data_IF_880091544750
#
_entry.id   IF_880091544750
#
_cell.length_a   1.000
_cell.length_b   1.000
_cell.length_c   1.000
_cell.angle_alpha   90.00
_cell.angle_beta   90.00
_cell.angle_gamma   90.00
#
_symmetry.space_group_name_H-M   'P 1'
#
loop_
_entity.id
_entity.type
_entity.pdbx_description
1 polymer ?
#
# COMPACT_ATOMS: atom_id res chain seq x y z
N UNK A 1 25.93 26.14 24.12
CA UNK A 1 25.19 26.13 23.06
C UNK A 1 23.90 25.71 23.33
N UNK A 2 22.94 26.43 22.90
CA UNK A 2 21.24 25.99 23.18
C UNK A 2 21.00 25.06 21.87
N UNK A 3 20.34 24.43 22.68
CA UNK A 3 19.32 23.37 22.15
C UNK A 3 18.73 23.70 21.01
N UNK A 4 18.42 24.06 20.00
CA UNK A 4 17.61 24.38 18.80
C UNK A 4 16.50 23.84 18.40
N UNK A 5 16.02 22.31 19.16
CA UNK A 5 14.86 21.56 19.28
C UNK A 5 14.72 20.76 20.22
N UNK A 6 12.88 20.60 20.00
CA UNK A 6 12.27 19.80 21.11
C UNK A 6 12.89 18.59 20.82
N UNK A 7 13.34 17.34 21.45
CA UNK A 7 14.18 16.49 21.05
C UNK A 7 13.49 15.20 20.26
N UNK A 8 12.21 15.77 20.22
CA UNK A 8 11.75 14.56 18.72
C UNK A 8 10.42 15.76 18.59
N UNK A 9 10.11 16.12 17.28
CA UNK A 9 9.03 16.60 16.57
C UNK A 9 7.65 15.97 16.16
N UNK A 10 7.78 14.10 16.50
CA UNK A 10 6.92 13.32 16.40
C UNK A 10 6.61 12.65 17.24
N UNK A 11 5.23 12.41 17.71
CA UNK A 11 5.04 11.87 19.00
C UNK A 11 5.72 10.11 19.28
N UNK A 12 6.71 10.36 20.21
CA UNK A 12 7.34 8.81 20.22
C UNK A 12 5.75 8.27 20.87
N UNK A 13 4.85 8.65 21.70
CA UNK A 13 4.17 7.59 22.10
C UNK A 13 3.64 6.89 21.09
N UNK A 14 3.43 5.30 21.70
CA UNK A 14 3.13 4.59 20.91
C UNK A 14 1.40 4.78 20.60
N UNK A 15 0.90 4.95 21.44
CA UNK A 15 -0.63 5.46 21.70
C UNK A 15 -1.14 6.42 20.13
N UNK A 16 -0.07 7.41 19.43
CA UNK A 16 -0.43 8.17 18.53
C UNK A 16 0.10 7.90 17.48
N UNK A 17 0.94 6.82 17.15
CA UNK A 17 1.27 6.41 16.37
C UNK A 17 0.10 4.90 15.54
N UNK A 18 -0.48 4.72 16.82
CA UNK A 18 -1.88 3.69 16.88
C UNK A 18 -2.51 3.78 16.21
N UNK A 19 -3.21 5.40 17.07
CA UNK A 19 -4.34 6.06 16.53
C UNK A 19 -4.07 6.56 15.21
N UNK A 20 -3.08 7.05 14.76
CA UNK A 20 -2.65 7.16 13.31
C UNK A 20 -3.14 6.47 12.25
N UNK A 21 -2.51 4.90 12.55
CA UNK A 21 -2.65 3.95 11.90
C UNK A 21 -4.41 3.14 12.05
N UNK A 22 -4.66 3.87 13.51
CA UNK A 22 -6.03 3.30 13.14
C UNK A 22 -7.04 4.64 12.41
N UNK A 23 -6.71 5.60 12.46
CA UNK A 23 -7.45 6.49 11.55
C UNK A 23 -7.18 6.06 9.86
N UNK A 24 -6.09 5.30 9.69
CA UNK A 24 -5.55 5.22 7.91
C UNK A 24 -6.65 4.41 7.66
N UNK A 25 -7.12 2.99 8.70
CA UNK A 25 -7.78 1.78 8.77
C UNK A 25 -8.96 2.27 8.22
N UNK A 26 -9.71 3.54 9.82
CA UNK A 26 -11.14 3.84 9.22
C UNK A 26 -11.44 4.75 7.89
N UNK A 27 -10.45 5.41 7.34
CA UNK A 27 -10.28 6.17 6.77
C UNK A 27 -10.78 5.21 5.44
N UNK A 28 -10.15 4.47 5.08
CA UNK A 28 -10.50 3.34 4.03
C UNK A 28 -11.52 2.39 4.07
N UNK A 29 -12.07 2.58 5.54
CA UNK A 29 -13.17 1.39 5.46
C UNK A 29 -14.28 1.43 4.04
N UNK A 30 -14.55 0.39 3.79
CA UNK A 30 -15.72 -0.42 2.46
C UNK A 30 -17.22 0.13 2.85
N UNK A 31 -17.75 0.65 2.30
CA UNK A 31 -19.41 0.35 2.28
C UNK A 31 -19.87 -0.72 2.05
N UNK A 32 -19.85 -1.59 3.11
CA UNK A 32 -20.61 -2.78 2.86
C UNK A 32 -21.92 -2.60 2.56
N UNK A 33 -22.96 -3.41 1.69
CA UNK A 33 -23.97 -3.66 1.53
C UNK A 33 -24.20 -5.69 1.66
N UNK A 34 -25.16 -5.33 1.62
CA UNK A 34 -25.57 -7.11 2.50
C UNK A 34 -26.92 -7.73 1.25
N UNK A 35 -26.43 -8.59 0.47
CA UNK A 35 -27.37 -8.89 -0.44
C UNK A 35 -27.93 -10.63 -0.03
N UNK A 36 -29.55 -10.38 -0.31
CA UNK A 36 -29.55 -12.14 -0.12
C UNK A 36 -29.95 -12.67 -1.48
N UNK A 37 -30.08 -14.14 -0.87
CA UNK A 37 -30.79 -14.89 -2.65
C UNK A 37 -31.66 -14.51 -3.49
N UNK A 38 -32.13 -13.38 -2.79
CA UNK A 38 -33.60 -13.19 -3.27
C UNK A 38 -33.09 -11.82 -4.08
N UNK A 39 -32.25 -11.27 -3.60
CA UNK A 39 -31.26 -9.96 -4.16
C UNK A 39 -30.40 -10.23 -5.22
N UNK A 40 -29.60 -11.63 -5.52
CA UNK A 40 -29.02 -11.84 -6.44
C UNK A 40 -29.85 -12.29 -7.04
N UNK A 41 -30.99 -13.11 -7.34
CA UNK A 41 -31.99 -13.45 -8.74
C UNK A 41 -32.72 -12.28 -9.16
N UNK A 42 -32.36 -10.76 -8.56
CA UNK A 42 -33.11 -9.63 -9.44
C UNK A 42 -32.17 -9.27 -10.58
N UNK A 43 -32.76 -9.69 -11.72
CA UNK A 43 -31.80 -9.38 -13.14
C UNK A 43 -32.41 -7.69 -12.86
N UNK A 44 -31.96 -7.06 -12.32
CA UNK A 44 -32.18 -5.47 -12.67
C UNK A 44 -30.90 -4.93 -11.75
N UNK A 45 -30.93 -5.63 -11.06
CA UNK A 45 -29.58 -5.57 -10.06
C UNK A 45 -28.34 -5.96 -10.85
N UNK A 46 -27.62 -5.00 -11.13
CA UNK A 46 -25.96 -4.89 -11.67
C UNK A 46 -25.40 -5.56 -11.02
N UNK A 47 -25.05 -6.85 -10.62
CA UNK A 47 -24.05 -7.37 -9.68
C UNK A 47 -23.11 -8.31 -10.58
N UNK A 48 -21.74 -8.38 -10.39
CA UNK A 48 -20.34 -9.16 -10.17
C UNK A 48 -19.74 -9.83 -9.09
N UNK A 49 -19.63 -10.89 -8.75
CA UNK A 49 -18.26 -11.46 -8.16
C UNK A 49 -17.33 -10.68 -8.48
N UNK A 50 -16.10 -10.26 -7.63
CA UNK A 50 -14.62 -9.95 -7.86
C UNK A 50 -14.02 -10.16 -8.70
N UNK A 51 -14.09 -11.61 -9.03
CA UNK A 51 -13.28 -12.43 -9.53
C UNK A 51 -13.77 -12.15 -11.20
N UNK A 52 -14.67 -12.23 -11.61
CA UNK A 52 -15.28 -11.78 -12.94
C UNK A 52 -15.71 -10.65 -13.20
N UNK A 53 -15.83 -9.73 -12.42
CA UNK A 53 -15.44 -8.04 -12.44
C UNK A 53 -13.70 -7.68 -12.96
N UNK A 54 -12.76 -8.45 -11.90
CA UNK A 54 -11.53 -8.56 -12.70
C UNK A 54 -11.19 -8.93 -14.01
N UNK A 55 -11.71 -9.99 -14.45
CA UNK A 55 -10.98 -10.60 -15.52
C UNK A 55 -12.16 -9.53 -16.54
N UNK A 56 -13.16 -9.28 -16.90
CA UNK A 56 -14.33 -8.60 -17.88
C UNK A 56 -13.73 -7.21 -18.25
N UNK A 57 -13.09 -6.60 -16.98
CA UNK A 57 -12.94 -5.39 -16.99
C UNK A 57 -14.25 -4.18 -17.33
N UNK A 58 -15.21 -4.71 -16.97
CA UNK A 58 -16.70 -4.17 -17.74
C UNK A 58 -17.43 -3.29 -16.35
N UNK A 59 -17.63 -2.11 -16.41
CA UNK A 59 -18.54 -1.53 -15.85
C UNK A 59 -19.83 -2.48 -14.99
N UNK A 60 -19.64 -3.16 -13.74
CA UNK A 60 -21.24 -2.76 -12.73
C UNK A 60 -21.40 -2.13 -11.68
N UNK A 61 -22.20 -1.95 -11.64
CA UNK A 61 -23.14 -1.22 -10.40
C UNK A 61 -22.35 -1.94 -8.74
N UNK A 62 -22.60 -3.11 -8.61
CA UNK A 62 -22.00 -3.77 -7.72
C UNK A 62 -21.05 -4.60 -7.74
N UNK A 63 -20.18 -5.14 -6.59
CA UNK A 63 -19.30 -5.53 -6.86
C UNK A 63 -19.26 -6.87 -5.25
N UNK A 64 -19.68 -8.23 -5.52
CA UNK A 64 -19.77 -8.96 -4.50
C UNK A 64 -17.79 -9.01 -4.19
N UNK A 65 -17.21 -8.75 -2.75
CA UNK A 65 -15.96 -9.06 -2.57
C UNK A 65 -16.07 -9.91 -1.45
N UNK A 66 -17.05 -10.44 -0.69
CA UNK A 66 -16.99 -11.40 0.81
C UNK A 66 -18.34 -11.73 0.67
N UNK A 67 -18.33 -13.38 0.86
CA UNK A 67 -19.75 -14.13 1.71
C UNK A 67 -19.46 -14.36 3.19
N UNK A 68 -20.51 -14.12 3.47
CA UNK A 68 -20.48 -13.52 5.17
C UNK A 68 -21.65 -15.00 5.79
N UNK A 69 -21.61 -15.70 6.36
CA UNK A 69 -22.25 -17.13 7.19
C UNK A 69 -22.38 -16.79 8.60
N UNK A 70 -24.03 -17.13 8.40
CA UNK A 70 -24.54 -17.05 10.28
C UNK A 70 -25.19 -18.84 10.14
N UNK A 71 -25.15 -19.07 11.56
CA UNK A 71 -26.31 -19.64 11.90
C UNK A 71 -27.46 -19.31 12.85
N UNK A 72 -28.57 -19.79 12.23
CA UNK A 72 -29.90 -19.20 12.92
C UNK A 72 -30.02 -20.33 14.46
N UNK A 73 -31.21 -19.97 14.93
CA UNK A 73 -31.03 -20.43 16.44
C UNK A 73 -31.75 -22.24 16.11
N UNK A 74 -32.08 -22.39 15.11
CA UNK A 74 -32.20 -24.17 14.32
C UNK A 74 -31.12 -24.56 13.93
N UNK A 75 -29.36 -24.10 14.07
CA UNK A 75 -28.56 -24.26 13.71
C UNK A 75 -28.15 -24.57 11.87
N UNK A 76 -29.37 -23.74 11.46
CA UNK A 76 -29.50 -23.89 9.60
C UNK A 76 -28.38 -22.56 8.94
N UNK A 77 -27.36 -23.30 8.19
CA UNK A 77 -26.69 -21.62 7.83
C UNK A 77 -27.23 -21.06 6.99
N UNK A 78 -27.13 -19.57 6.89
CA UNK A 78 -27.82 -19.11 5.88
C UNK A 78 -26.56 -17.90 5.72
N UNK A 79 -26.29 -17.78 4.37
CA UNK A 79 -25.27 -16.97 3.55
C UNK A 79 -25.71 -15.41 2.88
N UNK A 80 -25.09 -14.65 3.16
CA UNK A 80 -25.22 -13.45 2.88
C UNK A 80 -24.44 -12.81 2.33
N UNK A 81 -23.99 -12.29 0.62
CA UNK A 81 -23.08 -12.05 0.04
C UNK A 81 -22.99 -10.63 0.48
N UNK A 82 -21.58 -10.03 0.70
CA UNK A 82 -21.57 -8.67 1.08
C UNK A 82 -20.75 -8.29 -0.35
N UNK A 83 -21.54 -6.98 -0.55
CA UNK A 83 -21.40 -6.64 -1.85
C UNK A 83 -21.12 -4.65 -1.63
N UNK A 84 -20.23 -4.07 -2.51
CA UNK A 84 -19.67 -2.88 -2.81
C UNK A 84 -20.22 -1.66 -3.81
N UNK A 85 -20.73 -0.45 -3.54
CA UNK A 85 -20.67 -0.01 -5.05
C UNK A 85 -19.71 0.14 -5.38
N UNK A 86 -19.55 0.64 -6.66
CA UNK A 86 -18.53 0.58 -7.49
C UNK A 86 -18.02 2.21 -7.70
N UNK A 87 -19.16 2.57 -7.64
CA UNK A 87 -19.48 4.48 -8.12
C UNK A 87 -18.87 5.17 -6.52
N UNK A 88 -19.39 4.67 -5.30
CA UNK A 88 -19.53 5.06 -4.35
C UNK A 88 -18.87 4.44 -3.01
N UNK A 89 -17.48 3.42 -2.87
CA UNK A 89 -17.31 1.97 -2.27
C UNK A 89 -16.93 2.30 -1.19
N UNK A 90 -16.70 3.58 -0.55
CA UNK A 90 -15.88 3.76 0.31
C UNK A 90 -16.90 4.83 1.63
N UNK A 91 -16.84 4.27 2.99
CA UNK A 91 -17.70 5.85 3.72
C UNK A 91 -17.23 6.18 4.09
N UNK A 92 -16.01 7.07 3.97
CA UNK A 92 -15.32 8.42 3.70
C UNK A 92 -14.83 8.58 2.65
N UNK A 93 -15.49 9.83 2.10
CA UNK A 93 -14.42 11.03 0.84
C UNK A 93 -13.34 10.49 0.31
N UNK A 94 -12.61 11.00 1.50
CA UNK A 94 -11.00 11.08 2.35
C UNK A 94 -10.13 9.93 1.85
N UNK A 95 -10.95 8.42 1.64
CA UNK A 95 -10.38 6.92 1.66
C UNK A 95 -9.26 7.31 0.14
N UNK A 96 -9.75 7.77 -0.62
CA UNK A 96 -8.88 7.79 -1.82
C UNK A 96 -7.67 8.63 -2.00
N UNK A 97 -7.89 9.53 -0.76
CA UNK A 97 -6.04 10.17 -0.40
C UNK A 97 -5.05 9.59 0.01
N UNK A 98 -4.73 8.21 0.42
CA UNK A 98 -3.52 7.26 0.70
C UNK A 98 -2.99 7.34 -0.44
N UNK A 99 -3.58 7.01 -1.92
CA UNK A 99 -2.97 6.89 -2.71
C UNK A 99 -2.21 7.96 -3.04
N UNK A 100 -2.68 9.32 -3.01
CA UNK A 100 -2.01 10.44 -3.12
C UNK A 100 -1.16 10.51 -2.22
N UNK A 101 -0.95 10.32 -0.65
CA UNK A 101 0.17 10.83 0.19
C UNK A 101 0.87 9.78 0.36
N UNK A 102 0.97 8.77 -0.18
CA UNK A 102 2.10 7.64 0.51
C UNK A 102 2.94 7.45 -1.64
N UNK A 103 1.94 8.00 -3.06
CA UNK A 103 2.48 8.37 -3.68
C UNK A 103 3.61 9.46 -3.57
N UNK A 104 3.28 10.53 -2.77
CA UNK A 104 3.56 11.91 -2.41
C UNK A 104 5.25 11.70 -1.74
N UNK A 105 4.62 10.88 -0.87
CA UNK A 105 6.28 10.26 -0.28
C UNK A 105 7.01 9.71 -0.94
N UNK A 106 6.67 8.41 -1.82
CA UNK A 106 7.79 8.16 -2.63
C UNK A 106 8.21 9.11 -3.42
N UNK A 107 7.61 10.38 -4.29
CA UNK A 107 7.87 10.86 -5.19
C UNK A 107 9.35 11.64 -4.09
N UNK A 108 8.73 12.15 -3.01
CA UNK A 108 9.34 12.88 -2.05
C UNK A 108 11.34 12.29 -2.04
N UNK A 109 11.11 11.05 -1.72
CA UNK A 109 12.03 10.19 -0.91
C UNK A 109 12.63 10.06 -2.46
N UNK A 110 12.29 9.68 -3.83
CA UNK A 110 12.90 10.01 -5.17
C UNK A 110 13.53 11.34 -5.44
N UNK A 111 13.22 12.08 -4.93
CA UNK A 111 14.07 13.35 -5.37
C UNK A 111 15.27 13.34 -4.62
N UNK A 112 15.07 13.44 -2.94
CA UNK A 112 15.96 13.36 -2.04
C UNK A 112 17.16 12.39 -2.59
N UNK A 113 16.99 11.58 -2.97
CA UNK A 113 18.18 10.33 -3.41
C UNK A 113 18.98 10.84 -4.60
N UNK A 114 17.92 11.76 -5.50
CA UNK A 114 18.43 11.87 -6.75
C UNK A 114 19.28 13.72 -6.60
N UNK A 115 19.19 14.40 -5.70
CA UNK A 115 19.87 15.70 -5.10
C UNK A 115 21.03 15.11 -4.28
N UNK A 116 21.03 13.90 -3.85
CA UNK A 116 22.08 13.45 -2.75
C UNK A 116 22.90 12.81 -3.61
N UNK A 117 22.43 12.18 -4.82
CA UNK A 117 23.61 11.15 -6.00
C UNK A 117 23.74 10.42 -5.10
N UNK A 118 22.37 9.37 -5.06
CA UNK A 118 22.46 8.24 -3.75
C UNK A 118 21.70 7.07 -4.59
N UNK A 119 21.43 7.18 -5.65
CA UNK A 119 21.06 6.21 -6.85
C UNK A 119 21.76 4.58 -6.62
N UNK A 120 23.10 4.82 -6.70
CA UNK A 120 23.76 3.75 -6.73
C UNK A 120 24.08 3.09 -5.38
N UNK A 121 23.56 3.91 -3.99
CA UNK A 121 23.58 3.35 -2.99
C UNK A 121 22.20 2.59 -2.39
N UNK A 122 21.04 3.23 -3.16
CA UNK A 122 20.20 2.38 -2.54
C UNK A 122 19.51 1.45 -2.94
N UNK A 123 19.27 0.38 -1.37
CA UNK A 123 19.18 -1.20 -1.55
C UNK A 123 17.33 -1.02 -1.66
N UNK A 124 16.84 0.05 -1.27
CA UNK A 124 15.18 -0.16 -1.08
C UNK A 124 14.70 0.85 -0.72
N UNK A 125 13.49 1.82 -1.21
CA UNK A 125 12.72 2.79 -1.19
C UNK A 125 11.23 2.38 -0.44
N UNK A 126 11.11 2.55 0.53
CA UNK A 126 9.65 1.77 1.21
C UNK A 126 9.01 3.57 1.84
N UNK A 127 7.78 3.36 1.12
CA UNK A 127 6.88 4.29 1.33
C UNK A 127 7.72 5.85 2.07
N UNK A 128 8.23 5.78 3.48
CA UNK A 128 8.74 6.95 4.09
C UNK A 128 10.22 6.97 4.58
N UNK A 129 10.48 5.18 4.18
CA UNK A 129 12.41 5.47 4.37
C UNK A 129 12.33 4.96 2.93
N UNK A 130 14.30 5.20 3.46
CA UNK A 130 15.50 4.44 2.16
C UNK A 130 16.12 3.57 3.30
N UNK A 131 16.49 2.85 2.89
CA UNK A 131 18.00 1.68 2.78
C UNK A 131 18.99 1.80 1.77
N UNK A 132 19.79 2.26 2.83
CA UNK A 132 21.77 2.44 1.54
C UNK A 132 21.93 1.62 1.80
N UNK A 133 23.47 1.40 1.10
CA UNK A 133 23.75 -0.10 1.25
C UNK A 133 25.27 0.69 2.32
N UNK A 134 25.39 1.90 2.74
CA UNK A 134 26.50 2.48 4.00
C UNK A 134 25.32 3.50 4.46
N UNK A 135 26.11 4.06 5.56
CA UNK A 135 25.42 5.30 6.36
C UNK A 135 26.07 6.73 5.86
N UNK A 136 24.61 7.41 5.43
CA UNK A 136 24.61 8.56 5.03
C UNK A 136 24.20 9.59 6.03
N UNK A 137 24.94 10.46 5.73
CA UNK A 137 24.61 11.72 6.92
C UNK A 137 23.82 12.82 5.71
N UNK A 138 22.68 12.60 6.06
CA UNK A 138 22.01 13.86 5.55
C UNK A 138 22.08 15.65 6.08
N UNK A 139 22.65 15.40 7.17
CA UNK A 139 22.56 16.46 7.75
C UNK A 139 23.98 17.53 6.92
N UNK A 140 24.99 17.02 6.66
CA UNK A 140 26.31 17.06 6.11
C UNK A 140 26.06 18.36 5.53
N UNK A 141 25.30 18.71 4.47
CA UNK A 141 25.05 19.57 3.19
C UNK A 141 24.00 19.27 2.92
N UNK A 142 23.54 21.05 2.54
CA UNK A 142 22.48 21.14 2.11
C UNK A 142 20.89 20.99 2.26
N UNK A 143 20.51 22.45 2.85
CA UNK A 143 19.29 22.09 3.81
C UNK A 143 17.84 21.53 2.83
N UNK A 144 17.80 20.29 2.51
CA UNK A 144 16.17 19.83 1.92
C UNK A 144 15.35 19.53 2.03
N UNK A 145 15.28 21.55 1.35
CA UNK A 145 13.99 22.26 1.81
C UNK A 145 12.92 21.60 0.06
N UNK A 146 11.91 21.52 0.53
CA UNK A 146 10.91 21.74 -0.49
C UNK A 146 10.39 22.76 -1.35
N UNK A 147 10.09 23.28 -0.01
CA UNK A 147 9.69 24.82 0.02
C UNK A 147 10.89 25.59 1.04
N UNK A 148 11.48 26.82 0.52
CA UNK A 148 12.38 27.64 1.53
C UNK A 148 12.13 28.21 2.47
N UNK A 149 10.53 27.34 3.56
CA UNK A 149 10.14 27.97 4.64
C UNK A 149 10.57 26.68 5.53
N UNK A 150 10.53 25.26 5.15
CA UNK A 150 11.04 24.15 6.09
C UNK A 150 12.29 23.31 5.40
N UNK A 151 13.11 22.51 6.40
CA UNK A 151 13.82 22.00 6.68
C UNK A 151 13.93 20.63 6.54
N UNK A 152 14.08 19.28 5.75
CA UNK A 152 13.44 18.19 6.19
C UNK A 152 14.62 16.90 5.77
N UNK A 153 15.18 16.28 7.16
CA UNK A 153 16.06 15.51 6.57
C UNK A 153 15.34 13.60 7.13
N UNK A 154 15.50 12.89 6.29
CA UNK A 154 15.27 11.19 7.11
C UNK A 154 15.91 11.58 8.48
N UNK A 155 15.02 10.65 9.37
CA UNK A 155 16.22 10.70 10.86
C UNK A 155 16.94 9.43 10.48
N UNK A 156 17.96 8.89 10.60
CA UNK A 156 18.46 7.96 10.82
C UNK A 156 17.63 6.73 11.99
N UNK A 157 17.20 5.55 11.32
CA UNK A 157 16.62 4.64 12.25
C UNK A 157 18.17 3.31 12.99
N UNK A 158 17.73 3.38 14.22
CA UNK A 158 18.58 2.30 14.66
C UNK A 158 18.55 0.78 13.38
N UNK A 159 19.59 0.21 13.12
CA UNK A 159 19.90 -0.55 12.04
C UNK A 159 18.67 -1.66 12.66
N UNK A 160 17.80 -1.59 11.81
CA UNK A 160 17.06 -3.84 11.76
C UNK A 160 18.30 -4.36 11.05
N UNK A 161 18.41 -5.41 11.75
CA UNK A 161 19.56 -6.45 11.97
C UNK A 161 20.59 -7.09 11.17
N UNK A 162 20.64 -6.22 10.12
CA UNK A 162 21.34 -6.70 8.92
C UNK A 162 20.74 -7.67 7.96
N UNK A 163 20.14 -8.43 8.51
CA UNK A 163 19.67 -9.49 7.70
C UNK A 163 18.07 -9.19 7.87
N UNK A 164 17.77 -9.00 6.72
CA UNK A 164 16.14 -8.64 6.00
C UNK A 164 15.97 -10.03 5.34
N UNK A 165 15.06 -10.68 6.07
CA UNK A 165 14.82 -12.12 5.15
C UNK A 165 13.49 -11.73 4.42
N UNK A 166 13.62 -11.65 3.16
CA UNK A 166 12.76 -11.00 1.97
C UNK A 166 11.85 -12.03 1.80
N UNK A 167 10.57 -12.00 2.73
CA UNK A 167 9.24 -12.60 2.08
C UNK A 167 8.66 -12.03 0.76
N UNK A 168 9.37 -12.77 -0.40
CA UNK A 168 8.25 -12.27 -1.61
C UNK A 168 6.84 -12.58 -1.23
N UNK A 169 6.31 -11.89 -1.36
CA UNK A 169 4.68 -11.54 -1.47
C UNK A 169 4.18 -12.03 -2.75
N UNK A 170 5.02 -12.41 -3.70
CA UNK A 170 5.28 -13.23 -4.69
C UNK A 170 5.82 -14.64 -5.30
N UNK A 171 6.14 -15.17 -3.86
CA UNK A 171 6.64 -16.62 -3.47
C UNK A 171 5.39 -17.43 -3.98
N UNK A 172 5.03 -17.57 -5.38
CA UNK A 172 4.19 -18.79 -5.73
C UNK A 172 5.44 -19.14 -6.42
N UNK A 173 5.65 -20.25 -6.43
CA UNK A 173 6.52 -21.13 -7.39
C UNK A 173 5.85 -21.14 -9.15
N UNK A 174 4.89 -20.70 -9.02
CA UNK A 174 4.58 -20.31 -10.43
C UNK A 174 5.05 -19.47 -10.92
N UNK A 175 5.22 -18.40 -10.70
CA UNK A 175 6.24 -16.87 -11.32
C UNK A 175 8.09 -17.54 -11.48
N UNK A 176 8.48 -18.35 -10.58
CA UNK A 176 9.73 -18.86 -10.92
C UNK A 176 10.11 -19.37 -12.41
N UNK A 177 9.03 -20.39 -12.17
CA UNK A 177 9.06 -21.46 -13.26
C UNK A 177 8.47 -20.50 -14.82
N UNK A 178 7.62 -19.51 -14.45
CA UNK A 178 7.36 -18.72 -15.82
C UNK A 178 8.18 -17.79 -16.15
N UNK A 179 9.36 -17.43 -15.24
CA UNK A 179 10.51 -16.52 -15.40
C UNK A 179 11.98 -17.26 -16.09
N UNK A 180 12.21 -19.06 -15.63
CA UNK A 180 12.90 -19.64 -16.74
C UNK A 180 12.78 -20.34 -17.49
N UNK A 181 11.23 -20.21 -18.17
CA UNK A 181 10.80 -20.53 -19.50
C UNK A 181 10.81 -19.46 -20.14
N UNK A 182 10.84 -17.82 -20.04
CA UNK A 182 11.51 -16.80 -20.50
C UNK A 182 12.56 -16.43 -21.08
N UNK A 183 13.23 -16.64 -19.90
CA UNK A 183 14.67 -16.85 -20.49
C UNK A 183 15.04 -17.71 -21.02
N UNK A 184 14.41 -18.75 -21.23
CA UNK A 184 15.47 -19.95 -22.31
C UNK A 184 14.33 -19.67 -23.29
N UNK A 185 13.23 -18.91 -23.99
CA UNK A 185 12.78 -18.32 -25.15
C UNK A 185 13.43 -16.92 -25.88
N UNK A 186 13.81 -16.28 -24.72
CA UNK A 186 14.65 -14.81 -25.61
C UNK A 186 16.45 -15.53 -26.29
N UNK A 187 15.93 -14.96 -27.54
CA UNK A 187 16.88 -14.68 -28.22
C UNK A 187 18.04 -14.42 -28.06
N UNK A 188 19.30 -15.19 -27.73
CA UNK A 188 20.63 -14.28 -27.15
C UNK A 188 21.05 -13.35 -28.39
N UNK A 189 20.73 -12.05 -28.15
CA UNK A 189 21.29 -10.92 -28.57
C UNK A 189 23.08 -11.46 -29.01
N UNK A 190 23.12 -11.19 -30.60
CA UNK A 190 24.71 -11.34 -30.90
C UNK A 190 25.41 -10.07 -30.21
N UNK A 191 26.55 -10.15 -29.60
CA UNK A 191 27.40 -9.42 -28.80
C UNK A 191 28.18 -8.54 -30.37
N UNK A 192 27.59 -7.45 -30.64
CA UNK A 192 28.40 -6.51 -31.60
C UNK A 192 29.31 -5.91 -30.35
#
# INVERSE_FOLDING_TARGET
MKKLYPDNPYPDNPLVKYLASSLHGTLETVRKMYFGDDDLNNDELDIKYKDIFIQDQEKTKYVIVDTEGHYDEDNTLHTTEVAVDTENPYLYNMARLKPFLTSYGRQFMGRLIIKENLLEKVIRVHTDSVTLTEEYDFTNGKEFSYDKRSTYYPKPEAKSSGVVTWYSLCNCDKYEKKRKEKKDKEPKRPIN
#
